data_IF_279197135994
#
_entry.id   IF_279197135994
#
_cell.length_a   1.000
_cell.length_b   1.000
_cell.length_c   1.000
_cell.angle_alpha   90.00
_cell.angle_beta   90.00
_cell.angle_gamma   90.00
#
_symmetry.space_group_name_H-M   'P 1'
#
loop_
_entity.id
_entity.type
_entity.pdbx_description
1 polymer ?
#
# COMPACT_ATOMS: atom_id res chain seq x y z
N UNK A 1 3.62 6.81 15.25
CA UNK A 1 4.53 6.81 14.19
C UNK A 1 5.03 7.74 14.64
N UNK A 2 6.64 7.75 15.12
CA UNK A 2 7.22 8.67 15.72
C UNK A 2 8.60 8.91 14.48
N UNK A 3 8.03 9.88 13.56
CA UNK A 3 9.37 10.17 12.70
C UNK A 3 8.79 10.24 11.38
N UNK A 4 7.49 9.38 11.04
CA UNK A 4 7.27 9.67 9.55
C UNK A 4 6.16 10.13 9.07
N UNK A 5 6.31 11.27 8.50
CA UNK A 5 5.53 12.22 8.19
C UNK A 5 4.18 11.94 7.07
N UNK A 6 4.34 10.97 5.98
CA UNK A 6 4.09 10.81 5.05
C UNK A 6 4.12 9.07 4.27
N UNK A 7 3.36 8.15 4.00
CA UNK A 7 3.90 6.80 3.55
C UNK A 7 2.61 6.92 2.23
N UNK A 8 3.32 6.10 1.22
CA UNK A 8 2.68 6.11 -0.39
C UNK A 8 3.54 4.92 -0.54
N UNK A 9 2.61 4.62 -1.85
CA UNK A 9 3.82 4.19 -3.06
C UNK A 9 4.68 4.99 -3.68
N UNK A 10 5.72 4.04 -4.06
CA UNK A 10 6.83 5.48 -4.39
C UNK A 10 6.53 6.16 -5.84
N UNK A 11 5.80 5.58 -6.78
CA UNK A 11 4.90 6.46 -7.95
C UNK A 11 3.84 7.40 -7.37
N UNK A 12 3.01 6.85 -6.23
CA UNK A 12 1.84 7.87 -5.88
C UNK A 12 0.76 7.00 -5.63
N UNK A 13 -0.20 7.10 -5.48
CA UNK A 13 -1.29 6.28 -4.54
C UNK A 13 -2.15 5.80 -5.88
N UNK A 14 -1.89 6.50 -7.18
CA UNK A 14 -2.88 6.15 -8.49
C UNK A 14 -2.36 5.83 -9.70
N UNK A 15 -0.65 5.49 -9.16
CA UNK A 15 -0.08 4.71 -9.98
C UNK A 15 -0.50 3.47 -10.85
N UNK A 16 -0.98 2.82 -12.07
CA UNK A 16 -1.12 2.32 -12.85
C UNK A 16 0.07 1.23 -13.03
N UNK A 17 1.15 1.37 -12.80
CA UNK A 17 1.79 0.43 -12.59
C UNK A 17 2.05 -1.16 -12.03
N UNK A 18 0.83 -0.62 -10.79
CA UNK A 18 0.30 -1.66 -9.78
C UNK A 18 -0.71 -2.93 -10.34
N UNK A 19 -1.17 -2.41 -11.78
CA UNK A 19 -2.05 -3.21 -12.63
C UNK A 19 -1.68 -4.76 -13.07
N UNK A 20 -2.25 -6.04 -12.76
CA UNK A 20 -1.74 -7.41 -12.71
C UNK A 20 -3.06 -7.92 -13.48
N UNK A 21 -2.42 -8.57 -14.61
CA UNK A 21 -3.28 -9.34 -15.56
C UNK A 21 -2.44 -10.74 -15.09
N UNK A 22 -3.72 -11.54 -14.61
CA UNK A 22 -3.55 -13.25 -13.73
C UNK A 22 -4.69 -14.11 -14.38
N UNK A 23 -3.77 -15.07 -15.31
CA UNK A 23 -4.48 -16.40 -15.52
C UNK A 23 -4.29 -17.57 -14.27
N UNK A 24 -5.17 -17.96 -14.11
CA UNK A 24 -5.48 -19.11 -12.64
C UNK A 24 -5.05 -20.11 -13.77
N UNK A 25 -4.27 -21.21 -12.66
CA UNK A 25 -3.27 -22.41 -12.69
C UNK A 25 -4.11 -23.60 -12.90
N UNK A 26 -5.41 -23.08 -12.60
CA UNK A 26 -6.69 -24.43 -12.22
C UNK A 26 -7.39 -24.51 -13.64
N UNK A 27 -8.13 -23.24 -13.81
CA UNK A 27 -9.35 -23.01 -14.55
C UNK A 27 -8.95 -22.53 -15.94
N UNK A 28 -8.21 -21.92 -15.80
CA UNK A 28 -7.19 -21.20 -17.14
C UNK A 28 -7.88 -19.57 -17.23
N UNK A 29 -9.16 -18.92 -16.36
CA UNK A 29 -9.71 -17.77 -16.19
C UNK A 29 -8.62 -16.92 -16.47
N UNK A 30 -8.88 -15.79 -17.03
CA UNK A 30 -8.12 -14.66 -16.96
C UNK A 30 -8.66 -13.59 -16.23
N UNK A 31 -8.58 -12.91 -15.29
CA UNK A 31 -8.85 -11.60 -14.39
C UNK A 31 -8.08 -10.86 -14.23
N UNK A 32 -8.14 -9.62 -13.87
CA UNK A 32 -7.32 -8.15 -13.70
C UNK A 32 -7.49 -7.87 -12.38
N UNK A 33 -6.07 -7.10 -11.73
CA UNK A 33 -6.26 -6.25 -10.32
C UNK A 33 -5.73 -4.67 -11.00
N UNK A 34 -6.69 -3.81 -10.71
CA UNK A 34 -5.98 -2.52 -11.30
C UNK A 34 -6.58 -1.43 -10.32
N UNK A 35 -5.55 -0.63 -9.91
CA UNK A 35 -5.82 0.69 -9.21
C UNK A 35 -7.22 1.84 -9.76
N UNK A 36 -7.91 2.03 -8.55
CA UNK A 36 -9.05 2.88 -8.97
C UNK A 36 -8.47 4.32 -8.64
N UNK A 37 -8.22 4.76 -9.63
CA UNK A 37 -7.41 6.44 -9.58
C UNK A 37 -8.39 7.22 -9.03
N UNK A 38 -7.58 8.15 -7.89
CA UNK A 38 -8.47 8.98 -6.90
C UNK A 38 -9.19 8.69 -6.00
N UNK A 39 -8.99 7.25 -5.35
CA UNK A 39 -9.71 6.31 -4.16
C UNK A 39 -8.85 6.18 -3.13
N UNK A 40 -7.19 6.76 -3.64
CA UNK A 40 -6.61 6.39 -3.05
C UNK A 40 -5.86 7.71 -2.10
N UNK A 41 -5.20 7.50 -0.48
CA UNK A 41 -4.36 8.78 -0.63
C UNK A 41 -3.09 8.27 0.52
N UNK A 42 -2.19 9.00 0.89
CA UNK A 42 -0.94 9.14 1.34
C UNK A 42 -1.79 8.68 2.94
N UNK A 43 -1.31 7.56 3.79
CA UNK A 43 -1.28 7.80 5.06
C UNK A 43 -0.14 9.25 5.74
N UNK A 44 -0.70 10.27 6.28
CA UNK A 44 -0.11 11.22 6.84
C UNK A 44 0.03 10.75 8.47
N UNK A 45 1.22 11.60 9.26
CA UNK A 45 0.81 11.50 10.66
C UNK A 45 0.12 12.21 11.34
N UNK A 46 -0.44 13.30 10.91
CA UNK A 46 -2.11 13.60 11.67
C UNK A 46 -3.05 12.10 12.05
N UNK A 47 -3.21 11.37 10.73
CA UNK A 47 -4.04 10.32 10.57
C UNK A 47 -3.01 9.28 11.40
N UNK A 48 -2.31 8.88 11.62
CA UNK A 48 -1.45 7.74 12.11
C UNK A 48 -1.86 8.22 14.00
N UNK A 49 -1.41 9.57 14.15
CA UNK A 49 -1.26 10.08 15.90
C UNK A 49 -2.85 9.57 16.22
N UNK A 50 -3.96 10.08 15.42
CA UNK A 50 -5.06 9.78 16.04
C UNK A 50 -5.85 8.46 15.69
N UNK A 51 -4.75 7.66 15.73
CA UNK A 51 -5.20 5.87 15.08
C UNK A 51 -6.07 5.91 14.21
N UNK A 52 -6.21 6.50 13.20
CA UNK A 52 -7.41 6.42 11.83
C UNK A 52 -6.36 5.81 10.47
N UNK A 53 -7.24 5.40 10.04
CA UNK A 53 -6.73 4.70 8.62
C UNK A 53 -6.53 5.63 7.33
N UNK A 54 -5.86 5.46 6.15
CA UNK A 54 -5.78 5.82 5.06
C UNK A 54 -6.16 4.73 3.89
N UNK A 55 -7.18 4.80 3.45
CA UNK A 55 -7.04 3.98 2.18
C UNK A 55 -6.02 4.38 0.99
N UNK A 56 -4.57 3.29 0.79
CA UNK A 56 -3.95 3.82 0.36
C UNK A 56 -3.83 3.70 -1.34
N UNK A 57 -4.83 2.40 -1.54
CA UNK A 57 -5.15 2.45 -2.89
C UNK A 57 -6.76 1.65 -2.88
N UNK A 58 -7.56 1.83 -3.97
CA UNK A 58 -8.78 1.07 -3.75
C UNK A 58 -8.52 0.18 -5.40
N UNK A 59 -8.89 -1.00 -5.33
CA UNK A 59 -8.42 -2.25 -6.17
C UNK A 59 -9.92 -2.69 -7.11
N UNK A 60 -9.76 -2.52 -8.67
CA UNK A 60 -11.24 -2.90 -9.11
C UNK A 60 -10.62 -4.51 -9.53
N UNK A 61 -10.79 -5.65 -8.84
CA UNK A 61 -11.05 -6.85 -8.77
C UNK A 61 -11.87 -7.73 -9.62
N UNK A 62 -11.48 -8.13 -10.69
CA UNK A 62 -12.41 -8.70 -12.08
C UNK A 62 -11.78 -10.19 -11.95
N UNK A 63 -12.55 -11.19 -11.40
CA UNK A 63 -11.72 -12.59 -11.67
C UNK A 63 -10.97 -13.38 -10.27
N UNK A 64 -11.13 -11.99 -9.45
CA UNK A 64 -10.06 -12.68 -8.22
C UNK A 64 -10.46 -11.87 -7.00
N UNK A 65 -10.27 -12.56 -5.99
CA UNK A 65 -10.65 -12.16 -4.46
C UNK A 65 -9.28 -11.32 -3.99
N UNK A 66 -8.71 -10.41 -3.59
CA UNK A 66 -7.42 -10.52 -3.32
C UNK A 66 -7.89 -10.72 -1.36
N UNK A 67 -6.91 -11.77 -0.72
CA UNK A 67 -6.94 -12.70 0.59
C UNK A 67 -5.96 -11.96 1.38
N UNK A 68 -4.98 -11.23 0.80
CA UNK A 68 -3.89 -10.65 2.23
C UNK A 68 -3.26 -9.73 1.35
N UNK A 69 -2.27 -9.25 1.99
CA UNK A 69 -1.71 -7.70 1.64
C UNK A 69 -0.28 -7.80 2.37
N UNK A 70 0.99 -7.79 1.44
CA UNK A 70 2.29 -7.70 2.20
C UNK A 70 2.90 -6.60 1.09
N UNK A 71 3.89 -5.43 2.45
CA UNK A 71 4.57 -5.00 1.65
C UNK A 71 5.63 -5.71 1.00
N UNK A 72 5.86 -4.92 -0.30
CA UNK A 72 7.03 -5.51 -1.57
C UNK A 72 7.88 -4.23 -1.42
N UNK A 73 8.80 -4.27 -2.71
CA UNK A 73 9.43 -3.02 -2.67
C UNK A 73 8.36 -1.83 -3.26
N UNK A 74 8.85 -0.50 -3.54
CA UNK A 74 8.52 0.49 -4.06
C UNK A 74 7.41 1.20 -3.44
N UNK A 75 7.64 1.48 -2.10
CA UNK A 75 7.09 2.39 -0.98
C UNK A 75 8.21 3.35 -0.54
N UNK A 76 7.58 4.52 -0.38
CA UNK A 76 8.46 5.64 0.33
C UNK A 76 7.58 6.16 1.29
N UNK A 77 8.36 6.83 2.19
CA UNK A 77 8.28 7.83 3.49
C UNK A 77 9.12 8.77 3.47
N UNK A 78 8.38 9.99 3.90
CA UNK A 78 8.82 11.40 4.21
C UNK A 78 9.25 11.09 5.63
N UNK A 79 10.17 11.48 6.24
CA UNK A 79 10.76 11.63 7.41
C UNK A 79 9.95 13.31 7.81
N UNK A 80 9.55 13.47 9.45
CA UNK A 80 9.81 14.75 9.71
C UNK A 80 10.59 15.89 9.83
N UNK A 81 11.74 14.92 10.23
CA UNK A 81 13.40 15.64 9.64
C UNK A 81 13.03 15.62 8.17
N UNK A 82 13.77 16.42 7.29
CA UNK A 82 13.63 16.99 6.08
C UNK A 82 14.37 15.37 5.32
N UNK A 83 14.54 14.90 5.26
CA UNK A 83 15.11 13.50 4.98
C UNK A 83 14.40 12.66 4.18
N UNK A 84 14.49 12.73 3.14
CA UNK A 84 13.78 11.18 2.72
C UNK A 84 14.11 9.85 2.61
N UNK A 85 13.13 9.34 3.41
CA UNK A 85 13.48 7.41 3.58
C UNK A 85 13.10 6.70 2.44
N UNK A 86 14.26 6.29 1.98
CA UNK A 86 13.41 4.77 0.88
C UNK A 86 13.64 3.71 2.15
N UNK A 87 12.31 3.09 2.51
CA UNK A 87 12.54 2.21 3.24
C UNK A 87 13.01 0.64 2.49
N UNK A 88 13.38 -0.26 3.53
CA UNK A 88 13.39 -1.19 2.66
C UNK A 88 12.41 -2.40 3.03
N UNK A 89 12.15 -3.45 2.30
CA UNK A 89 10.69 -4.21 2.78
C UNK A 89 11.39 -4.69 4.19
N UNK A 90 12.62 -5.24 4.35
CA UNK A 90 12.80 -5.57 5.92
C UNK A 90 12.47 -4.66 6.94
N UNK A 91 12.76 -3.51 6.94
CA UNK A 91 12.84 -2.63 8.09
C UNK A 91 10.79 -2.26 8.22
N UNK A 92 10.36 -2.79 6.96
CA UNK A 92 8.59 -2.58 7.42
C UNK A 92 8.09 -3.84 8.19
N UNK A 93 8.88 -4.98 8.01
CA UNK A 93 8.59 -5.94 8.99
C UNK A 93 9.02 -6.21 9.95
N UNK A 94 10.23 -6.20 10.49
CA UNK A 94 11.25 -6.30 11.77
C UNK A 94 10.27 -5.06 13.17
N UNK A 95 9.78 -4.23 12.52
CA UNK A 95 9.31 -3.14 13.35
C UNK A 95 7.66 -3.26 13.21
N UNK A 96 6.97 -3.58 14.51
CA UNK A 96 5.62 -3.33 14.80
C UNK A 96 4.51 -2.53 14.07
N UNK A 97 5.46 -1.88 12.71
CA UNK A 97 4.53 -1.38 12.15
C UNK A 97 3.31 -1.92 10.79
N UNK A 98 3.74 -3.43 11.01
CA UNK A 98 3.12 -4.31 10.13
C UNK A 98 1.71 -4.64 10.46
N UNK A 99 1.49 -4.79 11.91
CA UNK A 99 0.15 -4.73 12.56
C UNK A 99 -1.05 -3.47 12.50
N UNK A 100 -0.52 -2.42 12.61
CA UNK A 100 -1.98 -1.31 12.42
C UNK A 100 -2.08 -0.98 11.21
N UNK A 101 -1.65 -0.97 9.88
CA UNK A 101 -1.88 -0.66 8.66
C UNK A 101 -2.65 -1.85 7.57
N UNK A 102 -2.42 -2.52 8.49
CA UNK A 102 -3.43 -4.06 7.75
C UNK A 102 -4.72 -4.67 7.88
N UNK A 103 -5.51 -3.41 8.84
CA UNK A 103 -6.92 -4.09 8.95
C UNK A 103 -7.66 -3.58 7.84
N UNK A 104 -7.28 -4.30 7.41
CA UNK A 104 -8.48 -4.15 5.91
C UNK A 104 -10.28 -4.14 6.49
N UNK A 105 -10.33 -3.25 5.61
CA UNK A 105 -12.27 -2.88 5.86
C UNK A 105 -12.88 -4.40 5.72
#
# INVERSE_FOLDING_TARGET
MENIKKLQPASGVDDPSFDYYLKCKFCEKVGTVTVISGKGRPLTQGLSEQGKYAPLMELDCKGYEPVEFMFGSGWKAESVSSYMLCISPLLMQESNYTANFIYMA
#
